data_IF_614609269837
#
_entry.id   IF_614609269837
#
_cell.length_a   1.000
_cell.length_b   1.000
_cell.length_c   1.000
_cell.angle_alpha   90.00
_cell.angle_beta   90.00
_cell.angle_gamma   90.00
#
_symmetry.space_group_name_H-M   'P 1'
#
loop_
_entity.id
_entity.type
_entity.pdbx_description
1 polymer ?
#
# COMPACT_ATOMS: atom_id res chain seq x y z
N UNK A 1 2.57 -3.03 -9.58
CA UNK A 1 1.90 -4.22 -8.98
C UNK A 1 1.83 -5.15 -10.25
N UNK A 2 2.27 -6.47 -10.24
CA UNK A 2 2.12 -7.61 -11.05
C UNK A 2 0.67 -7.91 -11.42
N UNK A 3 0.38 -7.94 -12.20
CA UNK A 3 -0.96 -7.92 -12.68
C UNK A 3 -1.49 -9.71 -12.88
N UNK A 4 -2.29 -10.39 -12.39
CA UNK A 4 -2.49 -11.83 -12.24
C UNK A 4 -2.81 -12.29 -13.69
N UNK A 5 -2.09 -12.09 -14.59
CA UNK A 5 -2.40 -12.88 -15.75
C UNK A 5 -1.92 -14.23 -15.64
N UNK A 6 -0.90 -14.92 -14.84
CA UNK A 6 -0.26 -15.67 -14.51
C UNK A 6 0.50 -16.07 -13.22
N UNK A 7 -0.32 -16.11 -12.07
CA UNK A 7 -0.07 -16.60 -10.95
C UNK A 7 0.67 -17.74 -11.10
N UNK A 8 0.52 -18.84 -11.76
CA UNK A 8 0.33 -20.53 -11.86
C UNK A 8 1.72 -20.30 -12.36
N UNK A 9 2.58 -19.95 -13.23
CA UNK A 9 3.81 -19.76 -13.79
C UNK A 9 5.32 -19.82 -13.33
N UNK A 10 5.28 -19.21 -12.22
CA UNK A 10 6.28 -19.17 -10.83
C UNK A 10 5.91 -19.28 -9.58
N UNK A 11 5.57 -20.99 -9.52
CA UNK A 11 4.80 -21.33 -8.17
C UNK A 11 5.69 -21.10 -6.97
N UNK A 12 5.43 -20.53 -6.03
CA UNK A 12 6.56 -20.12 -4.45
C UNK A 12 7.90 -18.99 -4.96
N UNK A 13 7.20 -18.51 -5.67
CA UNK A 13 8.57 -17.01 -6.25
C UNK A 13 7.61 -15.86 -6.40
N UNK A 14 6.21 -16.46 -6.65
CA UNK A 14 5.44 -15.10 -7.16
C UNK A 14 3.82 -15.65 -6.46
N UNK A 15 4.00 -13.92 -5.40
CA UNK A 15 2.79 -14.07 -4.65
C UNK A 15 1.98 -13.20 -5.16
N UNK A 16 0.84 -13.10 -5.35
CA UNK A 16 0.42 -11.30 -6.12
C UNK A 16 -0.44 -11.41 -4.61
N UNK A 17 -0.95 -9.75 -4.82
CA UNK A 17 -1.93 -8.58 -4.06
C UNK A 17 -2.87 -8.62 -4.24
N UNK A 18 -4.04 -8.69 -4.16
CA UNK A 18 -5.22 -8.04 -4.52
C UNK A 18 -6.05 -6.73 -3.82
N UNK A 19 -6.25 -5.79 -4.80
CA UNK A 19 -6.53 -4.38 -3.79
C UNK A 19 -6.94 -3.24 -4.99
N UNK A 20 -7.72 -2.27 -4.32
CA UNK A 20 -8.37 -1.06 -5.17
C UNK A 20 -7.49 -0.13 -4.91
N UNK A 21 -6.65 0.30 -5.82
CA UNK A 21 -5.24 1.27 -5.58
C UNK A 21 -6.32 2.26 -5.00
N UNK A 22 -5.79 3.72 -4.67
CA UNK A 22 -6.53 5.12 -4.31
C UNK A 22 -6.50 5.46 -5.64
N UNK A 23 -5.75 5.45 -6.76
CA UNK A 23 -5.56 6.39 -7.85
C UNK A 23 -6.21 5.02 -9.16
N UNK A 24 -7.89 5.42 -9.74
CA UNK A 24 -7.97 4.50 -10.26
C UNK A 24 -8.21 5.21 -11.87
N UNK A 25 -8.65 4.31 -13.06
CA UNK A 25 -8.93 4.93 -14.51
C UNK A 25 -7.75 4.98 -15.45
N UNK A 26 -6.50 4.59 -14.93
CA UNK A 26 -4.87 5.02 -15.52
C UNK A 26 -4.83 4.91 -16.90
N UNK A 27 -5.74 4.48 -17.62
CA UNK A 27 -5.80 4.34 -19.19
C UNK A 27 -6.99 5.27 -19.43
N UNK A 28 -7.53 5.59 -19.43
CA UNK A 28 -8.56 6.46 -20.00
C UNK A 28 -9.20 7.96 -19.16
N UNK A 29 -9.32 7.77 -17.72
CA UNK A 29 -9.69 8.56 -16.87
C UNK A 29 -8.91 8.84 -15.70
N UNK A 30 -8.00 9.08 -15.82
CA UNK A 30 -7.31 9.34 -14.06
C UNK A 30 -8.56 9.65 -13.10
N UNK A 31 -8.51 9.13 -11.91
CA UNK A 31 -9.80 9.80 -10.54
C UNK A 31 -9.53 8.84 -9.04
N UNK A 32 -9.22 9.61 -8.04
CA UNK A 32 -9.10 9.36 -7.26
C UNK A 32 -10.62 8.16 -6.82
N UNK A 33 -10.19 7.18 -6.13
CA UNK A 33 -11.20 5.47 -5.79
C UNK A 33 -12.13 5.97 -5.15
N UNK A 34 -13.65 5.50 -5.41
CA UNK A 34 -14.65 5.59 -5.04
C UNK A 34 -15.34 4.31 -4.50
N UNK A 35 -16.16 4.23 -3.86
CA UNK A 35 -17.13 3.20 -2.72
C UNK A 35 -17.39 2.34 -4.29
N UNK A 36 -18.22 2.83 -5.65
CA UNK A 36 -18.55 1.93 -6.24
C UNK A 36 -17.39 0.97 -7.26
N UNK A 37 -15.68 1.79 -7.28
CA UNK A 37 -14.34 1.08 -7.93
C UNK A 37 -14.76 -0.41 -6.78
N UNK A 38 -14.45 -0.30 -5.47
CA UNK A 38 -14.37 -0.95 -4.88
C UNK A 38 -15.36 -1.84 -4.57
N UNK A 39 -17.22 -1.83 -4.73
CA UNK A 39 -18.02 -2.60 -4.89
C UNK A 39 -18.16 -3.25 -6.39
N UNK A 40 -17.68 -3.14 -7.09
CA UNK A 40 -17.46 -3.78 -8.45
C UNK A 40 -16.42 -4.65 -8.49
N UNK A 41 -15.17 -4.71 -7.58
CA UNK A 41 -14.65 -5.83 -7.10
C UNK A 41 -14.27 -6.45 -6.20
N UNK A 42 -15.30 -6.32 -5.15
CA UNK A 42 -15.90 -7.10 -3.92
C UNK A 42 -16.38 -8.61 -4.08
N UNK A 43 -16.61 -9.03 -5.04
CA UNK A 43 -17.21 -10.81 -5.69
C UNK A 43 -15.25 -11.28 -5.58
N UNK A 44 -14.81 -10.22 -6.65
CA UNK A 44 -13.25 -10.83 -6.80
C UNK A 44 -12.26 -10.72 -5.36
N UNK A 45 -12.57 -10.73 -4.10
CA UNK A 45 -11.67 -10.99 -3.30
C UNK A 45 -12.17 -12.29 -2.82
N UNK A 46 -13.20 -12.50 -2.49
CA UNK A 46 -13.60 -14.04 -2.78
C UNK A 46 -13.43 -15.24 -3.25
N UNK A 47 -13.53 -15.21 -4.73
CA UNK A 47 -12.92 -15.51 -6.03
C UNK A 47 -11.32 -16.07 -5.95
N UNK A 48 -10.98 -14.96 -5.35
CA UNK A 48 -8.94 -15.38 -5.73
C UNK A 48 -8.41 -15.67 -4.17
N UNK A 49 -9.54 -15.43 -2.92
CA UNK A 49 -9.25 -15.85 -1.77
C UNK A 49 -7.64 -16.80 -1.26
N UNK A 50 -7.49 -17.97 -2.19
CA UNK A 50 -6.86 -18.89 -1.97
C UNK A 50 -5.53 -18.46 -3.21
N UNK A 51 -5.90 -17.69 -3.99
CA UNK A 51 -4.71 -17.26 -4.76
C UNK A 51 -3.73 -16.31 -4.38
N UNK A 52 -4.30 -15.01 -3.06
CA UNK A 52 -3.82 -13.71 -2.97
C UNK A 52 -2.84 -14.03 -1.53
N UNK A 53 -1.74 -13.82 -1.63
CA UNK A 53 -0.99 -13.40 -0.31
C UNK A 53 -1.16 -12.43 0.81
N UNK A 54 -1.72 -10.95 -0.05
CA UNK A 54 -2.26 -10.00 0.26
C UNK A 54 -3.12 -9.18 -0.10
N UNK A 55 -3.84 -8.77 0.83
CA UNK A 55 -4.62 -7.46 0.09
C UNK A 55 -4.04 -6.39 -0.54
N UNK A 56 -3.89 -5.87 -1.16
CA UNK A 56 -3.12 -4.79 -1.72
C UNK A 56 -2.97 -4.64 -3.74
N UNK A 57 -2.48 -3.30 -3.66
CA UNK A 57 -2.41 -2.09 -3.02
C UNK A 57 -3.21 -1.28 -2.96
N UNK A 58 -3.90 -1.40 -1.82
CA UNK A 58 -4.82 -0.02 -1.15
C UNK A 58 -4.13 1.04 -0.30
N UNK A 59 -4.79 1.92 -0.04
CA UNK A 59 -4.50 3.18 0.82
C UNK A 59 -4.62 4.73 0.42
N UNK A 60 -3.70 5.71 0.24
CA UNK A 60 -3.89 6.84 0.04
C UNK A 60 -3.00 7.76 -0.43
N UNK A 61 -3.51 8.66 -1.52
CA UNK A 61 -3.24 9.40 -2.74
C UNK A 61 -3.52 10.78 -2.65
N UNK A 62 -2.80 11.36 -1.51
CA UNK A 62 -3.22 13.26 -1.41
C UNK A 62 -2.63 13.87 -1.90
N UNK A 63 -2.22 13.16 -3.00
CA UNK A 63 -1.60 14.57 -4.18
C UNK A 63 -2.60 15.36 -4.56
N UNK A 64 -2.18 16.95 -5.02
CA UNK A 64 -3.35 17.62 -5.52
C UNK A 64 -4.03 17.26 -6.79
N UNK A 65 -3.45 16.32 -7.50
CA UNK A 65 -3.99 16.09 -8.44
C UNK A 65 -4.68 15.11 -8.25
N UNK A 66 -4.45 14.31 -7.66
CA UNK A 66 -5.65 12.98 -7.59
C UNK A 66 -6.81 13.11 -6.11
N UNK A 67 -6.14 14.20 -5.37
CA UNK A 67 -7.31 14.40 -4.65
C UNK A 67 -7.61 16.36 -4.46
N UNK A 68 -8.52 16.64 -4.63
CA UNK A 68 -8.74 18.32 -5.09
C UNK A 68 -10.08 18.54 -4.16
N UNK A 69 -10.70 17.35 -3.63
CA UNK A 69 -11.54 17.76 -2.57
C UNK A 69 -11.68 16.95 -1.10
N UNK A 70 -12.69 17.82 -0.39
CA UNK A 70 -12.80 16.78 0.96
C UNK A 70 -13.33 15.36 0.99
N UNK A 71 -14.21 15.43 -0.07
CA UNK A 71 -15.47 14.40 -0.54
C UNK A 71 -14.44 12.86 -0.88
N UNK A 72 -13.35 13.43 -1.88
CA UNK A 72 -12.47 12.58 -2.17
C UNK A 72 -11.41 12.45 -1.08
N UNK A 73 -11.00 13.15 -0.16
CA UNK A 73 -10.64 12.54 0.69
C UNK A 73 -11.36 11.20 1.39
N UNK A 74 -12.61 11.83 2.20
CA UNK A 74 -13.23 10.78 2.71
C UNK A 74 -13.56 9.78 2.15
N UNK A 75 -13.86 9.58 0.64
CA UNK A 75 -14.30 8.32 -0.36
C UNK A 75 -12.95 7.24 -0.19
N UNK A 76 -11.21 7.88 -0.06
CA UNK A 76 -10.48 7.20 0.05
C UNK A 76 -10.28 6.87 1.26
N UNK A 77 -10.89 7.37 2.29
CA UNK A 77 -10.32 7.09 3.72
C UNK A 77 -11.87 5.66 3.79
N UNK A 78 -12.73 5.73 3.26
CA UNK A 78 -14.27 4.64 3.50
C UNK A 78 -13.78 3.45 2.86
N UNK A 79 -12.76 3.30 1.63
CA UNK A 79 -12.89 2.49 0.75
C UNK A 79 -11.67 1.75 1.12
N UNK A 80 -10.39 2.33 1.52
CA UNK A 80 -9.15 2.11 2.82
C UNK A 80 -9.57 1.22 3.79
N UNK A 81 -10.41 1.49 4.80
CA UNK A 81 -11.73 0.84 5.80
C UNK A 81 -12.29 -0.61 5.39
N UNK A 82 -12.76 0.06 4.31
CA UNK A 82 -13.36 -1.37 3.79
C UNK A 82 -12.75 -2.75 3.86
N UNK A 83 -11.26 -2.00 2.72
CA UNK A 83 -10.16 -3.26 2.51
C UNK A 83 -9.60 -3.85 3.83
N UNK A 84 -9.04 -2.96 4.77
CA UNK A 84 -8.83 -3.34 5.64
C UNK A 84 -9.91 -4.43 6.67
N UNK A 85 -11.19 -3.79 6.81
CA UNK A 85 -11.93 -5.32 6.99
C UNK A 85 -11.95 -6.57 6.24
N UNK A 86 -11.62 -6.34 4.58
CA UNK A 86 -11.66 -7.48 4.26
C UNK A 86 -10.44 -8.41 4.16
N UNK A 87 -8.93 -7.50 4.48
CA UNK A 87 -7.86 -8.04 5.12
C UNK A 87 -8.63 -9.21 6.61
N UNK A 88 -8.97 -8.53 7.26
CA UNK A 88 -9.05 -9.19 8.47
C UNK A 88 -9.90 -10.69 8.11
N UNK A 89 -10.98 -10.26 7.34
CA UNK A 89 -12.04 -11.14 7.08
C UNK A 89 -11.51 -12.50 6.40
N UNK A 90 -10.43 -11.99 5.52
CA UNK A 90 -9.38 -13.52 4.73
C UNK A 90 -8.24 -14.37 5.77
N UNK A 91 -7.81 -12.92 6.93
CA UNK A 91 -6.75 -13.88 7.44
C UNK A 91 -6.02 -13.32 6.61
N UNK A 92 -5.59 -12.35 5.74
CA UNK A 92 -4.13 -11.81 5.35
C UNK A 92 -3.55 -10.51 5.64
N UNK A 93 -2.36 -10.45 5.24
CA UNK A 93 -1.52 -8.97 5.38
C UNK A 93 -2.12 -8.05 3.95
N UNK A 94 -1.65 -6.96 4.80
CA UNK A 94 -1.49 -5.78 3.97
C UNK A 94 -0.58 -4.97 3.13
N UNK A 95 -0.62 -4.78 1.72
CA UNK A 95 0.08 -3.71 0.87
C UNK A 95 -0.35 -2.48 0.75
N UNK A 96 -0.03 -1.72 1.28
CA UNK A 96 -0.03 -0.17 1.74
C UNK A 96 0.66 1.11 0.92
N UNK A 97 -0.38 1.65 -0.09
CA UNK A 97 0.15 2.89 -0.50
C UNK A 97 -0.15 3.87 0.26
N UNK A 98 0.82 4.73 0.45
CA UNK A 98 1.03 6.00 0.45
C UNK A 98 1.50 7.05 0.25
N UNK A 99 1.10 8.25 -0.72
CA UNK A 99 1.56 9.21 -1.05
C UNK A 99 0.79 10.62 -0.76
N UNK A 100 1.82 11.48 0.00
CA UNK A 100 1.07 12.67 0.68
C UNK A 100 0.51 12.36 1.61
N UNK A 101 0.58 11.31 2.13
CA UNK A 101 -0.52 10.76 3.36
C UNK A 101 0.16 9.64 4.53
N UNK A 102 1.18 9.97 4.82
CA UNK A 102 1.90 9.38 5.93
C UNK A 102 1.51 8.76 7.56
N UNK A 103 1.01 9.97 7.58
CA UNK A 103 0.67 10.71 9.08
C UNK A 103 -0.61 9.64 8.85
N UNK A 104 -1.88 9.85 8.15
CA UNK A 104 -3.75 9.74 7.88
C UNK A 104 -3.34 7.80 7.43
N UNK A 105 -2.07 7.27 7.06
CA UNK A 105 -2.20 6.49 7.03
C UNK A 105 -2.11 5.27 7.88
N UNK A 106 -1.06 5.55 9.12
CA UNK A 106 -0.55 5.07 9.88
C UNK A 106 -1.74 5.40 10.95
N UNK A 107 -2.33 6.32 11.59
CA UNK A 107 -3.34 6.43 11.85
C UNK A 107 -4.90 5.71 11.76
N UNK A 108 -5.08 5.78 10.59
CA UNK A 108 -6.79 5.44 10.57
C UNK A 108 -6.16 3.60 10.69
N UNK A 109 -4.85 3.05 10.09
CA UNK A 109 -4.69 1.52 10.26
C UNK A 109 -4.92 1.45 11.75
N UNK A 110 -4.04 2.31 12.61
CA UNK A 110 -4.07 2.46 14.10
C UNK A 110 -5.43 2.18 14.74
N UNK A 111 -6.27 3.31 14.63
CA UNK A 111 -8.35 2.80 14.70
C UNK A 111 -8.43 1.71 14.19
N UNK A 112 -8.29 1.05 13.24
CA UNK A 112 -8.89 -0.25 13.04
C UNK A 112 -8.48 -1.38 13.74
N UNK A 113 -7.89 -1.63 14.81
CA UNK A 113 -7.61 -2.73 15.95
C UNK A 113 -6.53 -3.83 15.31
N UNK A 114 -5.93 -2.95 14.31
CA UNK A 114 -4.99 -3.79 13.77
C UNK A 114 -3.90 -4.88 14.67
N UNK A 115 -3.91 -4.06 16.21
CA UNK A 115 -3.26 -4.69 17.07
C UNK A 115 -3.60 -5.78 18.06
N UNK A 116 -4.87 -5.68 18.07
CA UNK A 116 -5.74 -6.85 19.23
C UNK A 116 -5.61 -8.17 19.18
N UNK A 117 -5.23 -8.33 17.67
CA UNK A 117 -5.67 -9.95 16.83
C UNK A 117 -4.25 -10.48 17.73
N UNK A 118 -4.30 -11.74 17.79
CA UNK A 118 -3.18 -12.45 18.36
C UNK A 118 -2.04 -12.88 16.92
N UNK A 119 -2.92 -12.38 15.35
CA UNK A 119 -1.84 -12.42 14.27
C UNK A 119 -1.62 -11.02 13.89
N UNK A 120 -0.51 -10.44 13.76
CA UNK A 120 -0.05 -9.07 13.31
C UNK A 120 -0.91 -9.44 11.79
N UNK A 121 -1.93 -8.96 11.10
CA UNK A 121 -2.25 -8.16 9.68
C UNK A 121 -0.55 -7.58 9.34
N UNK A 122 0.34 -8.22 8.78
CA UNK A 122 1.87 -7.78 8.84
C UNK A 122 1.54 -6.87 7.59
N UNK A 123 1.58 -5.68 8.13
CA UNK A 123 1.47 -4.19 6.94
C UNK A 123 2.90 -3.83 6.11
N UNK A 124 2.82 -3.37 5.55
CA UNK A 124 3.91 -3.27 4.23
C UNK A 124 3.62 -2.02 4.19
N UNK A 125 4.33 -0.99 4.03
CA UNK A 125 4.09 0.19 3.62
C UNK A 125 5.06 1.03 2.61
N UNK A 126 4.91 1.51 1.51
CA UNK A 126 5.89 2.96 0.94
C UNK A 126 6.14 3.57 1.69
N UNK A 127 6.88 3.61 2.58
CA UNK A 127 7.20 5.21 3.65
C UNK A 127 8.30 6.13 2.97
N UNK A 128 7.39 7.22 2.30
CA UNK A 128 8.36 8.45 2.18
C UNK A 128 8.38 9.34 3.17
N UNK A 129 7.73 9.39 4.43
CA UNK A 129 7.23 10.21 5.40
C UNK A 129 8.21 10.82 6.08
N UNK A 130 7.90 11.65 7.42
CA UNK A 130 8.69 11.87 8.26
C UNK A 130 9.03 10.87 8.97
N UNK A 131 10.04 11.04 9.76
CA UNK A 131 10.81 10.33 10.92
C UNK A 131 9.58 9.88 11.50
N UNK A 132 9.19 11.15 12.30
CA UNK A 132 8.10 11.04 13.72
C UNK A 132 7.09 10.14 13.25
N UNK A 133 6.78 10.11 11.91
CA UNK A 133 5.60 8.98 11.85
C UNK A 133 6.21 7.90 11.51
N UNK A 134 7.38 7.51 10.98
CA UNK A 134 7.58 6.08 11.16
C UNK A 134 7.89 5.32 12.77
N UNK A 135 8.06 6.10 13.38
CA UNK A 135 8.43 5.68 14.86
C UNK A 135 6.71 5.08 15.48
N UNK A 136 6.13 5.62 15.07
CA UNK A 136 3.99 5.35 15.08
C UNK A 136 3.91 3.94 14.61
N UNK A 137 4.34 3.75 13.70
CA UNK A 137 4.29 2.48 12.59
C UNK A 137 5.52 1.57 13.51
N UNK A 138 6.67 2.02 13.87
CA UNK A 138 7.43 0.99 14.48
C UNK A 138 7.04 0.45 15.85
N UNK A 139 6.25 1.49 16.66
CA UNK A 139 5.45 0.94 18.06
C UNK A 139 4.45 0.13 17.89
N UNK A 140 3.59 0.08 16.29
CA UNK A 140 2.69 -0.95 16.01
C UNK A 140 3.25 -1.90 15.41
N UNK A 141 4.58 -2.61 15.13
CA UNK A 141 5.39 -3.71 14.71
C UNK A 141 4.88 -3.63 13.09
N UNK A 142 4.84 -2.15 12.22
CA UNK A 142 4.68 -2.06 10.79
C UNK A 142 6.20 -2.61 10.37
N UNK A 143 5.48 -3.09 9.48
CA UNK A 143 6.98 -2.82 8.23
C UNK A 143 6.96 -2.02 7.04
N UNK A 144 8.52 -1.62 6.55
CA UNK A 144 8.76 0.01 5.93
C UNK A 144 9.40 -0.67 4.90
N UNK A 145 8.90 -0.78 3.98
CA UNK A 145 9.20 -1.11 2.68
C UNK A 145 9.83 0.52 1.83
N UNK A 146 11.08 0.05 1.19
CA UNK A 146 11.79 0.82 0.59
C UNK A 146 12.57 0.83 -0.96
N UNK A 147 11.83 1.65 -1.89
CA UNK A 147 12.89 1.52 -3.07
C UNK A 147 14.36 2.02 -3.19
N UNK A 148 15.16 1.32 -4.37
CA UNK A 148 16.22 1.06 -4.42
C UNK A 148 16.55 3.16 -4.32
N UNK A 149 15.98 4.09 -5.16
CA UNK A 149 16.41 5.47 -4.90
C UNK A 149 16.12 6.15 -3.59
N UNK A 150 16.07 5.20 -2.77
CA UNK A 150 15.99 5.92 -1.33
C UNK A 150 17.35 6.57 -0.46
N UNK A 151 18.50 5.66 -1.40
CA UNK A 151 19.94 6.58 -0.94
C UNK A 151 20.14 7.62 -2.12
N UNK A 152 19.23 8.47 -2.49
CA UNK A 152 19.07 9.68 -3.50
C UNK A 152 18.60 10.86 -2.82
N UNK A 153 17.81 10.68 -1.54
CA UNK A 153 17.56 11.55 -0.81
C UNK A 153 18.42 11.52 0.54
N UNK A 154 19.05 12.77 0.63
CA UNK A 154 19.45 12.85 2.51
C UNK A 154 18.63 12.55 3.20
N UNK A 155 17.58 13.18 2.88
CA UNK A 155 16.01 13.28 4.18
C UNK A 155 15.71 11.65 4.24
N UNK A 156 15.38 11.16 2.83
CA UNK A 156 15.34 9.61 3.09
C UNK A 156 16.56 8.73 3.57
N UNK A 157 17.34 8.58 2.98
CA UNK A 157 18.68 7.88 3.81
C UNK A 157 18.58 8.19 5.29
N UNK A 158 18.49 9.29 5.65
CA UNK A 158 18.60 9.67 7.17
C UNK A 158 17.13 8.66 8.11
N UNK A 159 16.30 9.20 7.26
CA UNK A 159 14.96 7.87 7.95
C UNK A 159 15.15 6.81 7.96
N UNK A 160 15.63 5.62 6.97
CA UNK A 160 16.17 4.56 6.86
C UNK A 160 16.92 3.94 8.22
N UNK A 161 18.12 5.22 8.26
CA UNK A 161 18.56 4.15 9.34
C UNK A 161 18.42 4.41 10.61
N UNK A 162 17.04 5.23 10.94
CA UNK A 162 16.34 5.03 12.42
C UNK A 162 15.17 4.13 12.43
N UNK A 163 15.25 3.35 11.30
CA UNK A 163 14.25 2.17 11.01
C UNK A 163 15.28 0.56 11.61
N UNK A 164 14.68 -0.08 12.56
CA UNK A 164 15.50 -0.78 12.83
C UNK A 164 15.55 -2.51 11.48
N UNK A 165 16.35 -3.01 11.60
CA UNK A 165 16.59 -3.96 10.18
C UNK A 165 15.60 -4.77 10.16
N UNK A 166 15.10 -5.44 11.32
CA UNK A 166 13.77 -6.57 10.98
C UNK A 166 12.52 -5.86 10.82
N UNK A 167 12.68 -4.73 10.78
CA UNK A 167 11.05 -4.08 10.44
C UNK A 167 11.50 -3.30 8.72
N UNK A 168 12.73 -3.87 8.20
CA UNK A 168 12.41 -3.09 6.82
C UNK A 168 12.28 -3.59 5.65
N UNK A 169 11.66 -3.54 4.64
CA UNK A 169 11.34 -4.55 3.05
C UNK A 169 11.88 -3.91 2.39
N UNK A 170 12.31 -4.64 1.13
CA UNK A 170 12.89 -3.98 -0.09
C UNK A 170 12.24 -4.36 -1.18
N UNK A 171 11.86 -3.49 -2.28
CA UNK A 171 10.92 -3.46 -3.20
C UNK A 171 11.95 -2.57 -4.63
N UNK A 172 11.48 -3.26 -5.69
CA UNK A 172 11.82 -2.08 -6.74
C UNK A 172 10.84 -1.71 -7.13
N UNK A 173 9.52 -1.85 -7.09
CA UNK A 173 7.88 -0.83 -7.99
C UNK A 173 8.69 -0.99 -9.55
N UNK A 174 9.17 -2.09 -9.93
CA UNK A 174 9.44 -2.06 -11.36
C UNK A 174 8.43 -2.20 -12.48
N UNK A 175 8.33 -1.39 -13.14
CA UNK A 175 9.28 -1.12 -14.14
C UNK A 175 9.23 0.44 -13.78
N UNK A 176 8.48 1.49 -12.88
CA UNK A 176 8.11 2.64 -12.62
C UNK A 176 9.75 3.50 -11.68
N UNK A 177 10.49 2.34 -11.16
CA UNK A 177 11.40 3.02 -10.06
C UNK A 177 12.63 2.58 -9.75
N UNK A 178 13.30 2.25 -11.28
CA UNK A 178 14.91 2.19 -11.02
C UNK A 178 15.29 2.88 -10.33
N UNK A 179 17.01 2.46 -10.38
CA UNK A 179 17.83 2.96 -9.27
C UNK A 179 18.35 4.53 -10.13
N UNK A 180 18.13 4.82 -11.08
CA UNK A 180 18.61 5.99 -12.02
C UNK A 180 17.28 6.56 -12.30
N UNK A 181 17.46 8.07 -11.99
CA UNK A 181 16.18 9.21 -12.30
C UNK A 181 16.34 9.26 -13.49
N UNK A 182 15.35 9.04 -14.18
CA UNK A 182 15.28 9.12 -16.19
C UNK A 182 15.21 8.18 -17.02
N UNK A 183 14.59 6.77 -16.39
CA UNK A 183 13.91 5.68 -17.47
C UNK A 183 12.66 5.59 -17.39
N UNK A 184 12.25 6.73 -17.84
CA UNK A 184 10.73 6.32 -18.47
C UNK A 184 10.73 5.21 -19.55
N UNK A 185 10.72 4.05 -19.07
CA UNK A 185 9.97 2.97 -19.92
C UNK A 185 8.72 3.37 -20.72
N UNK A 186 8.12 4.42 -21.41
CA UNK A 186 7.13 4.12 -21.70
C UNK A 186 6.98 5.24 -23.57
#
# INVERSE_FOLDING_TARGET
MMLLKEPNSFPGLVFPCFGVHPLQGFEKAPHSVRIQDLETALPLFQMYRDDIAAVGEIGFNFTPWCVSTIQECEEQLLVFRKQLELSRELDLPVNVYSRSAAKVTITTMKGQGTYEQPKPTRIVIYFAGRPSVAEDGLQAEYYFSFLPAVGTSHQRAKLIKQIPLEWICLETDSPALGPVKHVSHY
#
